data_IF_539230376411
#
_entry.id   IF_539230376411
#
_cell.length_a   1.000
_cell.length_b   1.000
_cell.length_c   1.000
_cell.angle_alpha   90.00
_cell.angle_beta   90.00
_cell.angle_gamma   90.00
#
_symmetry.space_group_name_H-M   'P 1'
#
loop_
_entity.id
_entity.type
_entity.pdbx_description
1 polymer ?
#
# COMPACT_ATOMS: atom_id res chain seq x y z
N UNK A 1 -8.42 13.82 11.09
CA UNK A 1 -8.18 12.26 10.68
C UNK A 1 -7.27 12.33 9.72
N UNK A 2 -6.29 11.34 10.39
CA UNK A 2 -5.05 10.91 8.95
C UNK A 2 -5.80 10.12 8.35
N UNK A 3 -5.63 10.34 6.60
CA UNK A 3 -6.13 9.24 5.78
C UNK A 3 -5.35 7.77 6.40
N UNK A 4 -5.76 7.02 5.98
CA UNK A 4 -5.21 5.56 6.28
C UNK A 4 -5.07 4.89 4.93
N UNK A 5 -3.67 4.45 5.00
CA UNK A 5 -2.83 4.00 3.74
C UNK A 5 -2.20 2.73 3.82
N UNK A 6 -2.60 1.68 2.98
CA UNK A 6 -2.57 0.13 2.88
C UNK A 6 -1.43 0.36 1.34
N UNK A 7 -0.70 -0.65 1.77
CA UNK A 7 0.46 -1.24 0.26
C UNK A 7 0.02 -2.74 -0.04
N UNK A 8 0.11 -2.60 -1.20
CA UNK A 8 -0.35 -4.17 -2.13
C UNK A 8 0.61 -4.25 -3.00
N UNK A 9 1.05 -5.21 -3.15
CA UNK A 9 1.85 -5.49 -4.20
C UNK A 9 1.04 -6.59 -4.98
N UNK A 10 1.69 -7.19 -6.28
CA UNK A 10 1.66 -7.86 -7.55
C UNK A 10 2.88 -8.44 -8.27
N UNK A 11 2.94 -8.52 -9.21
CA UNK A 11 4.25 -9.15 -9.64
C UNK A 11 5.42 -8.12 -10.10
N UNK A 12 6.33 -7.88 -8.80
CA UNK A 12 7.62 -6.86 -8.82
C UNK A 12 8.40 -7.45 -7.91
N UNK A 13 9.25 -6.60 -7.50
CA UNK A 13 10.88 -6.70 -6.69
C UNK A 13 10.24 -5.98 -5.51
N UNK A 14 9.39 -5.03 -5.10
CA UNK A 14 8.95 -4.65 -3.94
C UNK A 14 10.14 -3.61 -3.80
N UNK A 15 10.81 -3.05 -4.87
CA UNK A 15 11.75 -2.30 -4.61
C UNK A 15 10.98 -0.95 -4.14
N UNK A 16 9.91 -0.44 -5.01
CA UNK A 16 9.41 0.70 -4.57
C UNK A 16 8.75 1.07 -3.45
N UNK A 17 7.68 0.00 -2.76
CA UNK A 17 7.75 -0.14 -1.11
C UNK A 17 9.13 0.00 -0.12
N UNK A 18 10.13 -0.81 -0.94
CA UNK A 18 11.58 -0.81 -0.12
C UNK A 18 12.34 0.40 -0.17
N UNK A 19 11.97 1.68 -0.87
CA UNK A 19 12.09 3.11 -1.03
C UNK A 19 11.77 3.04 0.22
N UNK A 20 10.31 3.28 0.64
CA UNK A 20 9.44 4.06 1.36
C UNK A 20 10.01 3.70 2.71
N UNK A 21 10.58 2.71 2.53
CA UNK A 21 10.71 2.18 4.41
C UNK A 21 12.20 2.67 4.56
N UNK A 22 12.56 2.94 3.49
CA UNK A 22 14.25 3.32 4.08
C UNK A 22 13.89 5.00 3.49
N UNK A 23 13.29 5.67 4.02
CA UNK A 23 12.98 7.02 4.04
C UNK A 23 13.99 7.49 5.04
N UNK A 24 14.47 6.58 5.88
CA UNK A 24 15.44 6.70 7.22
C UNK A 24 14.15 8.15 8.58
N UNK A 25 15.03 9.20 8.68
CA UNK A 25 14.15 10.09 9.06
C UNK A 25 13.06 10.52 8.56
N UNK A 26 12.92 10.65 7.57
CA UNK A 26 11.87 11.11 6.77
C UNK A 26 10.72 10.33 6.40
N UNK A 27 10.82 9.16 7.20
CA UNK A 27 9.50 8.50 7.68
C UNK A 27 8.59 8.81 8.83
N UNK A 28 9.09 9.53 9.56
CA UNK A 28 8.80 10.35 10.73
C UNK A 28 7.93 11.27 10.39
N UNK A 29 8.04 12.17 9.45
CA UNK A 29 7.11 13.34 8.38
C UNK A 29 6.23 12.44 7.92
N UNK A 30 6.10 11.18 7.67
CA UNK A 30 4.89 10.40 6.68
C UNK A 30 4.43 10.28 7.77
N UNK A 31 4.38 9.30 8.82
CA UNK A 31 3.56 8.97 9.85
C UNK A 31 3.11 9.62 10.47
N UNK A 32 3.51 10.97 10.60
CA UNK A 32 2.98 12.26 11.26
C UNK A 32 1.44 12.41 10.41
N UNK A 33 1.56 12.47 9.07
CA UNK A 33 0.25 12.96 8.36
C UNK A 33 -0.74 11.60 7.65
N UNK A 34 0.10 10.47 7.69
CA UNK A 34 -1.19 8.85 7.48
C UNK A 34 -0.98 7.90 8.42
N UNK A 35 -2.28 7.26 8.15
CA UNK A 35 -2.40 6.10 9.37
C UNK A 35 -2.00 5.20 8.36
N UNK A 36 -1.03 4.39 8.33
CA UNK A 36 -0.18 2.98 8.16
C UNK A 36 -1.04 2.09 8.24
N UNK A 37 -2.38 1.33 7.69
CA UNK A 37 -2.95 0.53 8.08
C UNK A 37 -2.62 -1.03 7.34
N UNK A 38 -1.53 -1.22 6.72
CA UNK A 38 -1.07 -2.29 6.01
C UNK A 38 0.12 -1.81 5.07
N UNK A 39 0.87 -2.52 5.44
CA UNK A 39 2.74 -2.86 5.07
C UNK A 39 3.17 -3.70 5.09
N UNK A 40 3.01 -4.72 4.58
CA UNK A 40 3.79 -6.26 4.41
C UNK A 40 4.99 -5.90 5.05
N UNK A 41 6.09 -5.14 4.19
CA UNK A 41 7.85 -4.81 4.83
C UNK A 41 7.91 -4.14 5.84
N UNK A 42 7.34 -3.81 6.42
CA UNK A 42 7.42 -3.08 7.92
C UNK A 42 6.61 -3.44 8.98
N UNK A 43 5.40 -4.17 9.05
CA UNK A 43 4.97 -4.87 9.74
C UNK A 43 3.76 -6.04 9.17
N UNK A 44 2.88 -6.48 10.88
CA UNK A 44 2.49 -8.02 10.63
C UNK A 44 0.63 -7.42 11.16
N UNK A 45 0.36 -6.30 11.26
CA UNK A 45 -0.89 -5.95 11.32
C UNK A 45 -1.40 -5.47 10.18
N UNK A 46 -2.93 -5.86 9.93
CA UNK A 46 -3.69 -5.73 8.59
C UNK A 46 -4.81 -5.21 8.54
N UNK A 47 -5.03 -3.73 7.99
CA UNK A 47 -6.56 -3.77 7.65
C UNK A 47 -7.18 -3.64 6.35
N UNK A 48 -8.40 -4.00 6.24
CA UNK A 48 -9.22 -3.90 4.82
C UNK A 48 -10.12 -2.70 4.88
N UNK A 49 -9.67 -1.63 5.95
CA UNK A 49 -10.03 -0.57 5.99
C UNK A 49 -9.51 0.88 6.06
N UNK A 50 -9.13 1.04 4.14
CA UNK A 50 -8.22 2.84 4.11
C UNK A 50 -8.76 3.25 2.75
N UNK A 51 -8.34 4.46 2.59
CA UNK A 51 -8.85 5.50 2.14
C UNK A 51 -7.94 5.07 1.18
N UNK A 52 -6.67 5.20 1.05
CA UNK A 52 -5.61 5.24 -0.29
C UNK A 52 -5.30 3.62 -0.18
N UNK A 53 -4.97 3.43 -1.42
CA UNK A 53 -4.30 1.95 -1.45
C UNK A 53 -3.22 2.41 -2.66
N UNK A 54 -1.88 2.16 -2.26
CA UNK A 54 -0.52 2.35 -2.68
C UNK A 54 -0.16 0.85 -3.76
N UNK A 55 -0.26 0.95 -4.87
CA UNK A 55 -0.37 -0.95 -5.45
C UNK A 55 1.41 -0.81 -6.38
N UNK A 56 2.25 -1.65 -6.05
CA UNK A 56 3.39 -2.02 -7.09
C UNK A 56 3.08 -3.32 -7.91
N UNK A 57 3.44 -3.21 -8.96
CA UNK A 57 3.26 -4.77 -9.80
C UNK A 57 2.25 -4.82 -10.81
N UNK A 58 3.24 -5.35 -11.65
CA UNK A 58 2.26 -5.63 -12.57
C UNK A 58 0.93 -6.92 -12.60
N UNK A 59 -0.35 -6.91 -13.00
CA UNK A 59 -0.83 -7.48 -13.62
C UNK A 59 -0.67 -8.52 -14.13
N UNK A 60 -0.41 -10.24 -13.59
CA UNK A 60 0.12 -11.05 -14.62
C UNK A 60 -1.10 -12.39 -14.45
N UNK A 61 -1.93 -12.70 -13.47
CA UNK A 61 -2.53 -13.64 -13.55
C UNK A 61 -3.89 -13.32 -13.65
N UNK A 62 -5.45 -14.15 -13.63
CA UNK A 62 -6.31 -13.41 -13.75
C UNK A 62 -6.65 -13.32 -12.12
N UNK A 63 -6.09 -14.06 -11.38
CA UNK A 63 -6.66 -13.65 -10.02
C UNK A 63 -5.93 -12.33 -9.46
N UNK A 64 -4.92 -11.88 -10.18
CA UNK A 64 -4.54 -10.49 -9.62
C UNK A 64 -5.45 -9.47 -10.24
N UNK A 65 -5.90 -9.13 -11.63
CA UNK A 65 -7.25 -8.27 -11.84
C UNK A 65 -8.14 -8.52 -10.76
N UNK A 66 -8.88 -9.59 -10.16
CA UNK A 66 -9.83 -9.77 -9.08
C UNK A 66 -8.89 -9.31 -7.87
N UNK A 67 -8.06 -9.55 -7.49
CA UNK A 67 -7.54 -8.57 -6.21
C UNK A 67 -7.84 -7.15 -6.48
N UNK A 68 -6.96 -7.03 -7.34
CA UNK A 68 -7.23 -5.43 -7.33
C UNK A 68 -8.24 -4.52 -7.80
N UNK A 69 -9.66 -5.30 -8.43
CA UNK A 69 -10.80 -4.64 -8.01
C UNK A 69 -11.31 -4.65 -6.93
N UNK A 70 -11.17 -5.85 -6.36
CA UNK A 70 -11.48 -5.78 -4.99
C UNK A 70 -10.49 -4.46 -4.31
N UNK A 71 -9.44 -4.15 -4.48
CA UNK A 71 -8.89 -3.27 -3.64
C UNK A 71 -9.40 -2.07 -4.42
N UNK A 72 -9.40 -1.76 -5.76
CA UNK A 72 -9.55 -0.36 -6.01
C UNK A 72 -11.28 -0.40 -5.33
N UNK A 73 -11.85 -1.24 -5.02
CA UNK A 73 -13.57 -1.14 -4.79
C UNK A 73 -13.99 -0.44 -3.23
N UNK A 74 -12.51 -0.23 -2.48
CA UNK A 74 -12.23 -0.17 -1.03
C UNK A 74 -11.76 0.87 -1.16
N UNK A 75 -10.73 1.00 -1.65
CA UNK A 75 -10.04 2.59 -1.78
C UNK A 75 -10.61 3.94 -2.05
N UNK A 76 -10.40 5.23 -1.78
CA UNK A 76 -11.18 6.42 -2.56
C UNK A 76 -9.97 6.41 -3.40
N UNK A 77 -8.20 6.54 -3.15
CA UNK A 77 -7.45 7.09 -3.36
C UNK A 77 -6.67 5.10 -4.57
N UNK A 78 -6.60 5.44 -5.45
CA UNK A 78 -5.40 4.23 -6.16
C UNK A 78 -4.37 4.79 -6.76
N UNK A 79 -3.23 4.65 -6.29
CA UNK A 79 -1.56 5.08 -7.08
C UNK A 79 -1.58 3.85 -7.22
N UNK A 80 -0.25 3.82 -8.16
CA UNK A 80 0.23 3.05 -9.15
C UNK A 80 1.56 3.21 -9.37
#
# INVERSE_FOLDING_TARGET
MKPRVAFFDFASCEGCQLQIANLEEEILDLIEIVDVVSFREVMKEHSDDYDIAIVEGSIIRPMDEQRLKKIRRKAKILIA
#
